data_IF_536576585456
#
_entry.id   IF_536576585456
#
_cell.length_a   1.000
_cell.length_b   1.000
_cell.length_c   1.000
_cell.angle_alpha   90.00
_cell.angle_beta   90.00
_cell.angle_gamma   90.00
#
_symmetry.space_group_name_H-M   'P 1'
#
loop_
_entity.id
_entity.type
_entity.pdbx_description
1 polymer ?
#
# COMPACT_ATOMS: atom_id res chain seq x y z
N UNK A 1 11.28 -3.69 26.91
CA UNK A 1 11.15 -2.25 26.03
C UNK A 1 10.44 -1.75 26.58
N UNK A 2 11.09 -0.17 27.12
CA UNK A 2 10.27 0.86 27.60
C UNK A 2 9.38 1.61 26.19
N UNK A 3 8.37 1.30 26.47
CA UNK A 3 7.40 2.00 25.17
C UNK A 3 7.34 3.28 25.07
N UNK A 4 7.58 4.33 26.40
CA UNK A 4 8.28 5.58 26.82
C UNK A 4 9.04 6.24 26.05
N UNK A 5 10.11 5.06 25.82
CA UNK A 5 11.29 6.04 25.06
C UNK A 5 11.21 6.02 23.54
N UNK A 6 10.22 5.56 23.13
CA UNK A 6 9.29 6.46 21.54
C UNK A 6 9.05 6.89 21.14
N UNK A 7 7.94 7.31 22.54
CA UNK A 7 7.44 8.81 22.61
C UNK A 7 7.74 10.23 23.21
N UNK A 8 9.34 9.91 24.17
CA UNK A 8 10.28 10.49 24.16
C UNK A 8 10.58 12.05 23.29
N UNK A 9 10.77 13.14 24.22
CA UNK A 9 10.41 14.46 23.57
C UNK A 9 12.73 14.38 23.12
N UNK A 10 13.37 13.57 23.79
CA UNK A 10 14.75 13.52 23.10
C UNK A 10 14.61 12.94 21.68
N UNK A 11 15.22 13.61 20.73
CA UNK A 11 15.53 13.11 19.45
C UNK A 11 16.37 11.46 19.10
N UNK A 12 17.69 11.76 20.38
CA UNK A 12 18.35 10.65 20.36
C UNK A 12 17.69 9.75 21.05
N UNK A 13 17.47 9.77 22.10
CA UNK A 13 16.68 8.69 23.30
C UNK A 13 15.30 7.69 21.81
N UNK A 14 14.84 8.50 21.34
CA UNK A 14 13.58 7.81 20.38
C UNK A 14 14.45 7.46 18.85
N UNK A 15 15.54 8.03 18.57
CA UNK A 15 16.47 6.92 17.37
C UNK A 15 16.88 5.63 18.16
N UNK A 16 17.58 5.91 19.62
CA UNK A 16 18.04 4.53 19.88
C UNK A 16 17.08 4.03 19.93
N UNK A 17 15.85 3.39 20.54
CA UNK A 17 14.45 2.96 20.92
C UNK A 17 13.95 3.10 19.72
N UNK A 18 13.95 3.41 18.61
CA UNK A 18 13.46 2.80 17.03
C UNK A 18 14.65 1.71 16.69
N UNK A 19 15.96 1.98 16.91
CA UNK A 19 16.94 1.06 16.17
C UNK A 19 16.55 -0.91 17.21
N UNK A 20 16.48 -0.16 18.35
CA UNK A 20 16.40 -0.81 19.28
C UNK A 20 14.73 -2.10 19.46
N UNK A 21 14.03 -1.45 18.71
CA UNK A 21 12.58 -1.70 18.13
C UNK A 21 13.10 -2.93 17.78
N UNK A 22 13.44 -2.73 16.56
CA UNK A 22 13.79 -3.75 15.30
C UNK A 22 14.39 -5.06 15.78
N UNK A 23 15.27 -5.14 16.43
CA UNK A 23 15.99 -5.96 17.20
C UNK A 23 14.99 -6.79 18.66
N UNK A 24 13.96 -5.65 18.58
CA UNK A 24 12.97 -6.84 19.98
C UNK A 24 11.80 -7.39 19.03
N UNK A 25 11.59 -6.64 17.71
CA UNK A 25 10.37 -7.09 16.84
C UNK A 25 10.70 -8.52 16.09
N UNK A 26 12.23 -8.96 16.22
CA UNK A 26 12.87 -10.38 15.86
C UNK A 26 13.09 -11.01 16.48
N UNK A 27 13.20 -10.66 17.97
CA UNK A 27 13.31 -11.77 18.86
C UNK A 27 12.11 -12.74 19.81
N UNK A 28 10.72 -11.46 19.56
CA UNK A 28 9.72 -12.05 20.22
C UNK A 28 9.10 -12.69 19.70
N UNK A 29 8.70 -14.09 20.00
CA UNK A 29 8.21 -15.00 19.04
C UNK A 29 6.86 -15.35 18.87
N UNK A 30 5.72 -14.51 19.95
CA UNK A 30 4.49 -14.36 20.23
C UNK A 30 4.30 -13.52 20.20
N UNK A 31 2.87 -12.93 19.10
CA UNK A 31 2.78 -11.66 19.51
C UNK A 31 0.78 -11.73 19.22
N UNK A 32 0.61 -11.15 20.81
CA UNK A 32 -1.07 -10.81 20.46
C UNK A 32 -1.44 -9.20 19.71
N UNK A 33 -2.75 -9.07 18.91
CA UNK A 33 -3.07 -8.00 18.75
C UNK A 33 -3.09 -7.05 19.38
N UNK A 34 -2.88 -6.90 21.02
CA UNK A 34 -2.92 -5.65 21.76
C UNK A 34 -1.46 -5.71 22.16
N UNK A 35 -0.16 -6.26 21.80
CA UNK A 35 0.79 -5.99 21.57
C UNK A 35 1.65 -5.08 20.24
N UNK A 36 1.09 -5.16 19.35
CA UNK A 36 1.25 -4.77 18.30
C UNK A 36 0.18 -3.29 18.07
N UNK A 37 -0.82 -3.10 18.69
CA UNK A 37 -1.53 -1.66 18.87
C UNK A 37 -1.21 -0.99 19.86
N UNK A 38 -0.23 -1.54 20.95
CA UNK A 38 0.92 -0.31 21.87
C UNK A 38 1.69 -0.39 20.78
N UNK A 39 2.03 -0.64 20.37
CA UNK A 39 3.52 -0.77 19.51
C UNK A 39 3.03 0.30 18.54
N UNK A 40 2.31 0.49 17.83
CA UNK A 40 2.11 1.39 16.70
C UNK A 40 1.40 2.81 17.47
N UNK A 41 0.97 2.52 18.66
CA UNK A 41 0.42 3.44 19.48
C UNK A 41 1.83 4.50 19.60
N UNK A 42 2.57 3.94 20.73
CA UNK A 42 3.92 4.52 20.58
C UNK A 42 4.82 4.89 19.11
N UNK A 43 4.45 4.42 18.35
CA UNK A 43 5.19 4.42 16.82
C UNK A 43 4.50 6.11 15.68
N UNK A 44 3.18 5.83 16.62
CA UNK A 44 2.70 7.11 16.19
C UNK A 44 2.85 8.31 16.97
N UNK A 45 3.19 8.56 18.19
CA UNK A 45 3.75 9.51 19.08
C UNK A 45 5.03 9.33 19.00
N UNK A 46 5.67 8.54 18.56
CA UNK A 46 7.23 8.76 17.38
C UNK A 46 7.11 9.88 16.50
N UNK A 47 6.74 9.89 15.68
CA UNK A 47 6.19 10.59 14.23
C UNK A 47 5.58 11.84 15.06
N UNK A 48 4.49 11.82 15.91
CA UNK A 48 4.06 13.10 16.63
C UNK A 48 4.71 14.13 17.07
N UNK A 49 6.17 13.81 18.07
CA UNK A 49 6.99 14.63 18.28
C UNK A 49 8.06 15.12 17.52
N UNK A 50 8.31 14.70 15.92
CA UNK A 50 9.30 15.13 14.92
C UNK A 50 8.60 16.21 14.07
N UNK A 51 9.79 17.09 14.25
CA UNK A 51 9.08 18.68 13.98
C UNK A 51 10.36 18.80 12.38
N UNK A 52 11.30 17.97 12.08
CA UNK A 52 12.38 18.58 11.11
C UNK A 52 11.69 18.01 9.82
N UNK A 53 11.23 18.63 8.54
CA UNK A 53 10.93 17.74 7.31
C UNK A 53 11.84 16.74 7.11
N UNK A 54 13.21 16.81 7.20
CA UNK A 54 13.72 15.73 7.01
C UNK A 54 14.05 14.59 7.18
N UNK A 55 13.91 14.59 9.27
CA UNK A 55 13.81 13.73 10.10
C UNK A 55 12.40 13.20 10.05
N UNK A 56 11.26 14.17 9.60
CA UNK A 56 10.41 13.08 9.46
C UNK A 56 10.00 12.27 8.50
N UNK A 57 10.30 12.15 7.14
CA UNK A 57 10.52 12.28 6.16
C UNK A 57 11.25 10.56 6.13
N UNK A 58 12.76 10.57 6.83
CA UNK A 58 13.34 9.29 7.11
C UNK A 58 12.90 8.04 8.30
N UNK A 59 12.21 8.99 9.70
CA UNK A 59 11.92 8.47 10.07
C UNK A 59 10.46 7.39 9.54
N UNK A 60 9.57 8.40 8.87
CA UNK A 60 8.53 7.30 8.09
C UNK A 60 8.94 6.64 7.73
N UNK A 61 10.08 6.50 6.78
CA UNK A 61 10.82 4.97 5.63
C UNK A 61 10.91 4.64 6.79
N UNK A 62 11.88 4.77 7.69
CA UNK A 62 12.55 3.57 8.82
C UNK A 62 10.98 2.73 9.12
N UNK A 63 9.97 3.49 9.83
CA UNK A 63 8.62 2.93 10.43
C UNK A 63 8.08 1.86 9.35
N UNK A 64 7.69 2.48 8.02
CA UNK A 64 7.39 2.05 7.21
C UNK A 64 7.79 0.35 6.99
N UNK A 65 9.12 0.51 6.83
CA UNK A 65 10.00 -1.00 7.08
C UNK A 65 10.00 -1.86 7.98
N UNK A 66 9.56 -1.62 8.93
CA UNK A 66 10.15 -2.49 10.29
C UNK A 66 8.64 -3.29 10.14
N UNK A 67 7.33 -3.47 9.06
CA UNK A 67 6.84 -4.61 8.84
C UNK A 67 7.82 -5.80 8.23
N UNK A 68 8.68 -5.66 7.56
CA UNK A 68 9.62 -6.70 6.76
C UNK A 68 10.75 -7.12 8.37
N UNK A 69 10.83 -6.77 9.17
CA UNK A 69 11.34 -7.25 10.36
C UNK A 69 10.62 -8.71 10.89
N UNK A 70 9.41 -8.69 10.26
CA UNK A 70 8.41 -10.15 10.93
C UNK A 70 9.04 -10.98 10.01
N UNK A 71 9.48 -11.85 10.53
CA UNK A 71 9.56 -13.26 8.82
C UNK A 71 8.14 -13.81 8.91
N UNK A 72 6.94 -13.39 9.41
CA UNK A 72 5.76 -14.50 8.91
C UNK A 72 5.08 -13.76 8.79
N UNK A 73 4.08 -14.08 7.45
CA UNK A 73 3.41 -13.03 6.43
C UNK A 73 2.33 -12.42 7.53
N UNK A 74 1.49 -13.39 7.96
CA UNK A 74 0.50 -13.23 8.64
C UNK A 74 0.38 -12.35 9.78
N UNK A 75 1.73 -12.35 10.74
CA UNK A 75 2.40 -11.25 11.91
C UNK A 75 2.52 -9.93 11.04
N UNK A 76 3.07 -10.00 9.60
CA UNK A 76 2.45 -8.57 9.06
C UNK A 76 1.62 -8.34 8.75
N UNK A 77 0.76 -8.53 8.31
CA UNK A 77 -0.72 -8.19 8.25
C UNK A 77 -1.61 -7.68 9.39
N UNK A 78 -1.04 -8.18 10.52
CA UNK A 78 -1.57 -7.93 11.84
C UNK A 78 -0.63 -6.92 12.23
N UNK A 79 0.36 -6.55 11.81
CA UNK A 79 1.14 -5.45 12.24
C UNK A 79 0.65 -3.86 11.85
N UNK A 80 -0.13 -4.22 10.24
CA UNK A 80 -0.44 -3.47 9.26
C UNK A 80 -2.31 -2.82 9.58
N UNK A 81 -2.52 -4.31 10.19
CA UNK A 81 -4.13 -3.81 10.48
C UNK A 81 -4.18 -3.08 12.03
N UNK A 82 -2.94 -3.30 12.66
CA UNK A 82 -2.83 -1.98 13.95
C UNK A 82 -2.33 -0.91 13.64
N UNK A 83 -1.44 -0.51 12.11
CA UNK A 83 -1.57 0.90 11.83
C UNK A 83 -2.90 1.05 11.57
N UNK A 84 -3.60 0.41 10.48
CA UNK A 84 -4.99 1.42 10.25
C UNK A 84 -5.75 1.82 10.73
N UNK A 85 -6.14 0.20 12.20
CA UNK A 85 -6.65 1.21 13.33
C UNK A 85 -6.44 1.98 14.23
N UNK A 86 -5.20 2.32 14.37
CA UNK A 86 -4.16 3.80 14.98
C UNK A 86 -4.59 4.80 13.96
N UNK A 87 -4.22 5.04 12.87
CA UNK A 87 -4.28 6.20 11.84
C UNK A 87 -5.52 6.51 11.97
N UNK A 88 -6.53 5.73 12.05
CA UNK A 88 -8.16 5.84 11.66
C UNK A 88 -8.61 6.71 13.31
N UNK A 89 -8.11 5.84 14.25
CA UNK A 89 -8.88 6.13 15.87
C UNK A 89 -7.82 7.66 16.24
N UNK A 90 -6.59 8.06 15.40
CA UNK A 90 -6.19 9.36 16.28
C UNK A 90 -6.11 10.52 14.99
N UNK A 91 -6.71 9.67 13.63
CA UNK A 91 -7.20 11.24 12.58
C UNK A 91 -7.69 12.28 13.00
N UNK A 92 -8.63 12.23 13.62
CA UNK A 92 -9.26 13.57 14.14
C UNK A 92 -8.24 14.44 14.99
N UNK A 93 -7.75 13.67 15.97
CA UNK A 93 -6.37 14.35 16.75
C UNK A 93 -5.67 15.38 15.96
N UNK A 94 -5.22 14.63 14.79
CA UNK A 94 -4.32 15.44 13.99
C UNK A 94 -4.72 16.87 13.69
N UNK A 95 -4.03 17.53 14.04
CA UNK A 95 -3.69 19.16 13.31
C UNK A 95 -3.01 19.21 12.20
N UNK A 96 -3.39 20.75 11.23
CA UNK A 96 -3.20 21.17 10.55
C UNK A 96 -1.55 21.06 10.00
N UNK A 97 -0.77 21.45 11.12
CA UNK A 97 0.83 21.68 11.36
C UNK A 97 1.16 20.27 11.00
N UNK A 98 0.55 19.16 11.23
CA UNK A 98 1.20 17.68 11.60
C UNK A 98 0.99 17.05 10.37
N UNK A 99 -0.14 17.26 9.62
CA UNK A 99 -1.11 16.43 8.56
C UNK A 99 0.16 15.95 7.37
N UNK A 100 0.90 16.87 7.45
CA UNK A 100 1.81 15.97 5.82
C UNK A 100 2.88 15.37 6.15
N UNK A 101 3.37 15.00 7.47
CA UNK A 101 3.94 14.13 7.93
C UNK A 101 3.07 12.77 8.34
N UNK A 102 2.08 12.37 8.33
CA UNK A 102 1.28 11.52 8.48
C UNK A 102 0.87 10.81 6.78
N UNK A 103 0.46 11.84 6.17
CA UNK A 103 0.48 11.74 4.94
C UNK A 103 1.52 11.11 4.43
N UNK A 104 3.08 11.41 4.41
CA UNK A 104 4.02 11.01 4.24
C UNK A 104 3.91 9.35 4.82
N UNK A 105 3.66 9.00 5.92
CA UNK A 105 3.87 8.06 6.68
C UNK A 105 2.76 6.64 5.50
N UNK A 106 1.67 7.27 5.56
CA UNK A 106 0.66 6.67 4.91
C UNK A 106 1.23 6.18 3.62
N UNK A 107 1.60 6.86 2.74
CA UNK A 107 2.20 6.55 1.69
C UNK A 107 3.16 5.51 1.97
N UNK A 108 4.31 5.57 2.28
CA UNK A 108 5.26 4.65 2.83
C UNK A 108 4.77 3.35 3.26
N UNK A 109 3.62 3.02 4.35
CA UNK A 109 3.20 2.20 4.84
C UNK A 109 2.46 1.01 3.53
N UNK A 110 1.64 2.16 2.64
CA UNK A 110 1.31 1.71 1.57
C UNK A 110 2.27 0.79 0.71
N UNK A 111 3.05 1.62 -0.11
CA UNK A 111 4.16 1.22 -0.55
C UNK A 111 4.58 -0.49 0.12
N UNK A 112 5.36 0.05 1.27
CA UNK A 112 5.65 -1.52 2.05
C UNK A 112 5.08 -2.68 1.62
N UNK A 113 3.51 -2.25 2.34
CA UNK A 113 2.32 -3.69 1.94
C UNK A 113 2.33 -3.73 0.97
N UNK A 114 1.94 -3.31 -0.26
CA UNK A 114 1.78 -4.06 -2.02
C UNK A 114 3.22 -4.86 -1.65
N UNK A 115 4.22 -4.34 -1.49
CA UNK A 115 5.47 -5.41 -2.13
C UNK A 115 5.47 -6.70 -0.67
N UNK A 116 4.63 -6.62 0.62
CA UNK A 116 4.52 -7.85 1.06
C UNK A 116 3.18 -8.86 0.65
N UNK A 117 1.73 -7.93 0.31
CA UNK A 117 1.31 -8.72 -0.58
C UNK A 117 1.94 -9.69 -1.67
N UNK A 118 2.90 -8.71 -2.81
CA UNK A 118 3.08 -9.33 -3.82
C UNK A 118 4.46 -10.57 -3.57
N UNK A 119 5.43 -10.46 -2.74
CA UNK A 119 6.42 -11.50 -2.04
C UNK A 119 5.73 -13.05 -1.82
N UNK A 120 4.08 -13.23 -1.63
CA UNK A 120 3.98 -14.26 -1.19
C UNK A 120 3.49 -14.67 -2.87
N UNK A 121 3.60 -14.25 -3.48
CA UNK A 121 3.02 -15.13 -4.87
C UNK A 121 4.50 -15.41 -5.53
N UNK A 122 5.85 -14.75 -5.58
CA UNK A 122 6.69 -15.11 -5.80
C UNK A 122 7.42 -16.52 -5.57
N UNK A 123 6.82 -16.97 -4.27
CA UNK A 123 7.09 -17.92 -3.50
C UNK A 123 5.90 -19.35 -4.52
N UNK A 124 4.45 -18.63 -4.72
CA UNK A 124 3.65 -19.24 -5.12
C UNK A 124 4.74 -20.41 -6.61
N UNK A 125 4.91 -19.09 -7.36
CA UNK A 125 5.59 -19.58 -8.80
C UNK A 125 6.83 -20.13 -8.48
N UNK A 126 7.34 -20.54 -7.33
CA UNK A 126 8.54 -21.41 -7.70
C UNK A 126 7.54 -23.42 -7.41
N UNK A 127 8.11 -24.07 -8.15
CA UNK A 127 7.37 -25.33 -8.22
C UNK A 127 7.23 -25.72 -7.31
N UNK A 128 5.93 -25.95 -6.81
CA UNK A 128 5.35 -26.68 -5.31
C UNK A 128 5.39 -28.17 -5.73
N UNK A 129 6.94 -28.22 -5.42
CA UNK A 129 7.67 -29.75 -5.52
C UNK A 129 8.53 -29.86 -4.40
N UNK A 130 7.72 -30.72 -3.09
CA UNK A 130 8.59 -31.07 -2.38
C UNK A 130 8.31 -30.48 -0.86
N UNK A 131 6.93 -30.01 -0.13
CA UNK A 131 6.52 -29.70 0.77
C UNK A 131 5.26 -30.83 1.07
N UNK A 132 5.22 -31.80 2.15
CA UNK A 132 3.83 -32.00 2.52
C UNK A 132 2.69 -31.70 2.50
N UNK A 133 1.62 -33.09 2.16
CA UNK A 133 0.57 -32.33 2.31
C UNK A 133 -0.57 -31.99 3.23
N UNK A 134 -0.03 -31.13 4.16
CA UNK A 134 -1.17 -31.05 5.60
C UNK A 134 -1.15 -29.63 6.39
N UNK A 135 -0.66 -28.31 5.37
CA UNK A 135 -1.56 -27.34 5.69
C UNK A 135 -1.55 -26.28 4.05
N UNK A 136 -2.48 -27.07 3.50
CA UNK A 136 -3.39 -26.58 2.42
C UNK A 136 -4.57 -26.16 3.03
N UNK A 137 -5.24 -25.68 4.05
CA UNK A 137 -6.22 -24.97 4.57
C UNK A 137 -5.59 -23.36 5.50
N UNK A 138 -6.01 -22.60 4.63
CA UNK A 138 -6.25 -21.01 4.95
C UNK A 138 -4.77 -20.42 5.23
N UNK A 139 -4.15 -20.67 3.59
CA UNK A 139 -3.00 -19.21 3.17
C UNK A 139 -4.05 -18.46 2.48
N UNK A 140 -4.72 -17.49 3.95
CA UNK A 140 -5.51 -16.49 3.23
C UNK A 140 -4.28 -15.54 2.11
N UNK A 141 -4.74 -15.29 0.90
CA UNK A 141 -3.83 -14.30 0.24
C UNK A 141 -3.92 -12.84 1.00
N UNK A 142 -2.55 -12.65 0.64
CA UNK A 142 -2.16 -11.81 1.41
C UNK A 142 -3.16 -10.52 0.91
N UNK A 143 -3.22 -10.78 -0.47
CA UNK A 143 -3.97 -9.13 -0.82
C UNK A 143 -5.05 -9.59 -0.95
N UNK A 144 -5.92 -10.45 -0.76
CA UNK A 144 -6.91 -10.51 0.19
C UNK A 144 -7.31 -10.04 1.71
N UNK A 145 -6.60 -10.30 2.35
CA UNK A 145 -6.42 -9.72 3.60
C UNK A 145 -6.18 -8.18 3.94
N UNK A 146 -5.11 -7.62 3.12
CA UNK A 146 -4.79 -6.25 3.04
C UNK A 146 -5.87 -5.51 2.34
N UNK A 147 -6.81 -5.90 1.22
CA UNK A 147 -8.31 -5.55 1.16
C UNK A 147 -8.90 -5.32 1.76
N UNK A 148 -9.39 -6.71 2.80
CA UNK A 148 -10.36 -6.32 3.88
C UNK A 148 -10.08 -5.62 5.27
N UNK A 149 -8.42 -5.50 5.54
CA UNK A 149 -8.33 -3.93 6.33
C UNK A 149 -8.24 -2.49 6.01
N UNK A 150 -7.84 -2.40 4.62
CA UNK A 150 -8.40 -1.17 4.04
C UNK A 150 -10.14 -1.11 3.93
N UNK A 151 -10.37 -1.99 3.59
CA UNK A 151 -11.91 -1.93 3.46
C UNK A 151 -12.67 -1.42 5.33
N UNK A 152 -12.47 -2.47 5.75
CA UNK A 152 -12.64 -2.49 7.42
C UNK A 152 -12.55 -1.21 8.09
N UNK A 153 -10.91 -0.54 8.10
CA UNK A 153 -10.63 -0.15 8.81
C UNK A 153 -10.87 1.50 8.34
N UNK A 154 -10.59 1.71 6.89
CA UNK A 154 -10.44 3.19 6.28
C UNK A 154 -11.03 3.48 5.54
N UNK A 155 -11.87 2.34 4.51
CA UNK A 155 -13.10 3.28 3.58
C UNK A 155 -14.70 2.54 4.20
N UNK A 156 -14.63 1.91 4.84
CA UNK A 156 -15.76 1.93 5.47
C UNK A 156 -16.65 2.74 6.63
N UNK A 157 -15.53 3.89 7.15
CA UNK A 157 -15.52 4.49 8.24
C UNK A 157 -15.48 6.14 7.95
N UNK A 158 -16.01 6.35 9.03
CA UNK A 158 -15.64 8.45 9.13
C UNK A 158 -14.27 8.35 10.20
N UNK A 159 -13.14 9.32 9.44
CA UNK A 159 -13.82 10.30 8.86
C UNK A 159 -13.17 10.19 7.53
N UNK A 160 -13.35 11.23 6.28
CA UNK A 160 -13.78 11.35 5.40
C UNK A 160 -12.43 11.69 5.14
N UNK A 161 -11.60 12.63 5.70
CA UNK A 161 -10.05 12.98 5.05
C UNK A 161 -8.93 12.09 5.13
N UNK A 162 -9.38 10.97 5.93
CA UNK A 162 -8.43 9.76 5.52
C UNK A 162 -9.05 9.03 4.33
N UNK A 163 -10.32 8.45 4.34
CA UNK A 163 -10.99 8.10 3.25
C UNK A 163 -10.31 8.66 1.62
N UNK A 164 -10.38 10.02 1.57
CA UNK A 164 -10.23 10.58 0.38
C UNK A 164 -8.56 10.78 0.00
N UNK A 165 -7.98 10.78 1.04
CA UNK A 165 -6.32 10.78 1.28
C UNK A 165 -6.07 9.27 0.65
N UNK A 166 -6.40 8.18 1.35
CA UNK A 166 -6.54 6.83 0.67
C UNK A 166 -6.67 6.82 -0.61
N UNK A 167 -7.44 7.73 -1.45
CA UNK A 167 -7.74 7.31 -2.92
C UNK A 167 -6.93 8.39 -3.69
N UNK A 168 -6.41 9.72 -3.25
CA UNK A 168 -5.65 10.21 -3.75
C UNK A 168 -4.11 9.48 -4.32
N UNK A 169 -3.60 8.18 -3.37
CA UNK A 169 -2.82 8.07 -2.99
C UNK A 169 -2.33 6.29 -3.28
N UNK A 170 -3.33 5.96 -3.74
CA UNK A 170 -3.74 4.37 -3.77
C UNK A 170 -2.62 4.03 -4.75
N UNK A 171 -3.25 4.28 -6.34
CA UNK A 171 -3.13 3.40 -7.67
C UNK A 171 -1.56 3.90 -7.89
N UNK A 172 -1.38 5.03 -7.25
CA UNK A 172 -0.02 5.56 -7.49
C UNK A 172 1.31 4.82 -6.40
N UNK A 173 0.73 4.37 -5.41
CA UNK A 173 1.62 3.57 -4.44
C UNK A 173 1.91 2.60 -4.73
N UNK A 174 0.50 1.74 -5.34
CA UNK A 174 0.46 0.34 -5.87
C UNK A 174 1.52 0.03 -7.08
N UNK A 175 1.37 0.90 -8.05
CA UNK A 175 2.49 0.99 -9.55
C UNK A 175 3.91 1.40 -9.01
N UNK A 176 3.94 2.15 -8.19
CA UNK A 176 5.54 2.47 -7.93
C UNK A 176 5.99 1.34 -6.74
N UNK A 177 4.91 0.21 -6.68
CA UNK A 177 5.31 -0.96 -5.42
C UNK A 177 6.12 -1.75 -6.23
N UNK A 178 4.45 -2.33 -7.07
CA UNK A 178 4.12 -3.52 -7.32
C UNK A 178 3.81 -3.66 -9.10
N UNK A 179 4.19 -2.03 -9.81
CA UNK A 179 3.18 -2.33 -11.00
C UNK A 179 3.78 -3.21 -11.85
N UNK A 180 5.02 -3.23 -12.21
CA UNK A 180 5.42 -4.45 -12.86
C UNK A 180 5.59 -5.97 -12.90
N UNK A 181 5.14 -6.16 -11.71
CA UNK A 181 5.39 -7.27 -11.33
C UNK A 181 3.55 -8.19 -11.05
N UNK A 182 2.73 -7.26 -10.50
CA UNK A 182 1.55 -7.56 -9.85
C UNK A 182 0.93 -8.40 -11.54
N UNK A 183 0.31 -9.90 -10.93
CA UNK A 183 -0.09 -9.98 -11.63
C UNK A 183 -2.16 -9.78 -11.73
N UNK A 184 -2.97 -9.46 -13.04
CA UNK A 184 -3.94 -9.45 -12.83
C UNK A 184 -5.49 -9.68 -11.43
N UNK A 185 -5.38 -10.76 -11.19
CA UNK A 185 -6.11 -11.52 -10.06
C UNK A 185 -5.22 -10.80 -8.46
N UNK A 186 -4.56 -10.59 -8.60
CA UNK A 186 -3.97 -9.61 -7.48
C UNK A 186 -4.46 -8.04 -7.37
N UNK A 187 -4.22 -7.61 -8.44
CA UNK A 187 -4.78 -6.36 -8.96
C UNK A 187 -6.38 -5.97 -8.98
N UNK A 188 -6.69 -6.89 -9.06
CA UNK A 188 -8.58 -7.28 -9.14
C UNK A 188 -8.75 -7.60 -7.20
N UNK A 189 -7.93 -7.94 -7.00
CA UNK A 189 -8.16 -8.15 -5.18
C UNK A 189 -7.72 -7.11 -4.59
N UNK A 190 -6.71 -6.18 -5.09
CA UNK A 190 -6.31 -4.68 -4.44
C UNK A 190 -7.22 -3.63 -4.51
N UNK A 191 -7.91 -3.92 -5.68
CA UNK A 191 -9.05 -2.57 -6.38
C UNK A 191 -10.39 -2.93 -5.54
N UNK A 192 -10.58 -4.40 -5.33
CA UNK A 192 -12.22 -4.57 -4.38
C UNK A 192 -12.40 -3.97 -3.28
N UNK A 193 -11.88 -3.30 -2.61
CA UNK A 193 -12.19 -2.00 -1.48
C UNK A 193 -12.47 -1.08 -2.02
N UNK A 194 -12.37 -0.43 -3.24
CA UNK A 194 -12.84 0.63 -4.22
C UNK A 194 -14.28 0.54 -4.82
N UNK A 195 -13.75 -1.29 -5.40
CA UNK A 195 -15.46 -1.38 -5.93
C UNK A 195 -16.84 -1.01 -4.94
N UNK A 196 -16.57 -2.19 -4.13
CA UNK A 196 -17.26 -1.97 -3.03
C UNK A 196 -18.05 -0.79 -2.69
N UNK A 197 -16.79 0.24 -2.20
CA UNK A 197 -17.32 1.37 -2.21
C UNK A 197 -17.72 2.26 -3.49
N UNK A 198 -17.63 1.92 -4.52
CA UNK A 198 -18.05 3.19 -5.40
C UNK A 198 -19.63 2.69 -5.15
N UNK A 199 -19.84 1.00 -5.30
CA UNK A 199 -21.44 0.34 -5.68
C UNK A 199 -22.00 0.69 -4.34
N UNK A 200 -21.58 0.90 -3.04
CA UNK A 200 -22.70 0.96 -1.49
C UNK A 200 -22.30 2.31 -1.20
N UNK A 201 -21.70 3.55 -1.42
CA UNK A 201 -21.50 4.98 -1.04
C UNK A 201 -22.71 5.47 -1.36
N UNK A 202 -22.95 6.22 -0.19
CA UNK A 202 -23.74 7.56 -0.54
C UNK A 202 -23.46 8.99 -0.64
N UNK A 203 -22.51 8.99 -0.07
CA UNK A 203 -21.80 10.13 0.37
C UNK A 203 -21.02 10.47 -1.05
N UNK A 204 -21.63 11.23 -1.97
CA UNK A 204 -21.35 11.79 -3.49
C UNK A 204 -19.77 12.87 -3.34
N UNK A 205 -19.08 13.12 -2.23
CA UNK A 205 -17.96 13.56 -1.78
C UNK A 205 -16.82 12.25 -2.04
N UNK A 206 -16.92 11.43 -1.90
CA UNK A 206 -16.29 9.98 -1.74
C UNK A 206 -16.74 9.33 -2.62
N UNK A 207 -17.48 9.28 -2.92
CA UNK A 207 -17.95 8.51 -4.68
C UNK A 207 -17.81 9.03 -5.53
N UNK A 208 -17.16 10.36 -5.81
CA UNK A 208 -17.03 11.00 -6.79
C UNK A 208 -15.28 11.05 -6.53
N UNK A 209 -14.69 11.39 -5.43
CA UNK A 209 -13.59 11.16 -4.98
C UNK A 209 -12.60 9.95 -5.94
N UNK A 210 -13.76 8.64 -5.26
CA UNK A 210 -13.03 6.92 -5.74
C UNK A 210 -13.19 7.26 -7.32
N UNK A 211 -14.38 7.60 -8.38
CA UNK A 211 -14.35 7.74 -9.38
C UNK A 211 -12.89 8.54 -9.65
N UNK A 212 -12.66 9.85 -9.84
CA UNK A 212 -11.44 10.63 -10.24
C UNK A 212 -10.21 10.26 -9.61
N UNK A 213 -10.01 9.49 -8.42
CA UNK A 213 -8.40 9.25 -8.61
C UNK A 213 -8.21 7.80 -8.10
N UNK A 214 -8.96 7.00 -8.41
CA UNK A 214 -8.94 5.41 -8.29
C UNK A 214 -8.74 4.85 -9.78
N UNK A 215 -10.19 5.73 -10.72
CA UNK A 215 -10.80 4.87 -11.81
C UNK A 215 -10.02 5.64 -12.86
N UNK A 216 -10.46 6.51 -12.93
CA UNK A 216 -9.95 7.73 -14.11
C UNK A 216 -8.17 8.54 -13.76
N UNK A 217 -7.86 8.12 -12.81
CA UNK A 217 -7.04 7.61 -12.89
C UNK A 217 -6.14 6.05 -13.40
N UNK A 218 -6.61 5.57 -12.82
CA UNK A 218 -6.29 4.27 -14.07
C UNK A 218 -6.59 4.03 -15.63
N UNK A 219 -7.51 4.89 -15.64
CA UNK A 219 -7.86 4.70 -17.12
C UNK A 219 -7.50 5.63 -17.64
N UNK A 220 -6.18 6.54 -17.36
CA UNK A 220 -6.02 8.03 -18.22
C UNK A 220 -4.69 8.49 -18.16
N UNK A 221 -3.47 7.23 -16.97
CA UNK A 221 -2.47 7.55 -16.96
C UNK A 221 -1.46 6.31 -16.95
N UNK A 222 -2.03 5.16 -16.29
CA UNK A 222 -1.78 3.93 -16.67
C UNK A 222 -1.94 3.19 -18.06
N UNK A 223 -1.57 2.46 -18.43
CA UNK A 223 -1.06 1.21 -19.11
C UNK A 223 -1.02 -0.27 -18.75
N UNK A 224 -1.05 -1.17 -19.77
CA UNK A 224 -1.03 -2.70 -19.58
C UNK A 224 -0.07 -2.97 -21.09
N UNK A 225 0.98 -3.49 -20.54
CA UNK A 225 2.08 -4.43 -21.52
C UNK A 225 1.63 -4.61 -22.82
N UNK A 226 0.26 -5.83 -22.14
CA UNK A 226 -0.69 -6.32 -23.27
C UNK A 226 -0.86 -5.57 -24.60
N UNK A 227 -1.31 -4.46 -24.21
CA UNK A 227 -2.38 -3.93 -24.90
C UNK A 227 -1.31 -2.55 -25.84
N UNK A 228 0.17 -2.09 -25.80
CA UNK A 228 0.70 -1.83 -26.27
C UNK A 228 1.03 -2.44 -27.81
N UNK A 229 0.57 -2.19 -28.48
CA UNK A 229 1.22 -2.88 -29.83
C UNK A 229 3.10 -2.56 -30.30
N UNK A 230 3.29 -3.68 -30.30
CA UNK A 230 4.44 -3.67 -30.52
C UNK A 230 5.06 -2.77 -31.35
N UNK A 231 5.62 -1.27 -31.25
CA UNK A 231 6.51 -1.04 -32.18
C UNK A 231 7.55 -1.46 -32.42
N UNK A 232 8.08 -1.68 -34.12
CA UNK A 232 9.04 -2.37 -34.81
C UNK A 232 9.98 -3.32 -34.31
N UNK A 233 9.40 -4.51 -34.75
CA UNK A 233 10.65 -5.22 -35.72
C UNK A 233 10.59 -5.07 -36.99
N UNK A 234 10.31 -3.74 -37.75
CA UNK A 234 9.78 -3.57 -39.06
C UNK A 234 10.71 -1.92 -39.01
N UNK A 235 12.09 -1.53 -38.71
CA UNK A 235 12.70 -0.23 -38.83
C UNK A 235 13.84 -0.51 -39.59
N UNK A 236 14.32 -1.23 -40.71
CA UNK A 236 15.17 -0.67 -41.38
C UNK A 236 15.04 -0.05 -42.49
N UNK A 237 15.94 1.61 -42.73
CA UNK A 237 16.52 2.29 -43.55
C UNK A 237 14.79 3.32 -43.94
N UNK A 238 15.01 4.74 -43.44
CA UNK A 238 16.16 5.36 -43.32
C UNK A 238 15.46 7.02 -42.61
N UNK A 239 16.72 7.75 -42.00
CA UNK A 239 16.53 8.91 -41.30
C UNK A 239 15.60 10.33 -42.08
N UNK A 240 15.00 10.59 -40.73
CA UNK A 240 14.92 12.02 -40.86
C UNK A 240 14.28 12.55 -39.88
N UNK A 241 15.00 13.46 -39.02
CA UNK A 241 15.05 14.30 -37.43
C UNK A 241 13.32 14.73 -37.36
N UNK A 242 12.56 13.97 -36.46
CA UNK A 242 12.20 15.03 -35.79
C UNK A 242 12.38 15.06 -34.01
N UNK A 243 13.46 16.26 -33.45
CA UNK A 243 13.37 16.35 -32.07
C UNK A 243 12.48 17.13 -31.80
N UNK A 244 11.49 16.90 -31.20
CA UNK A 244 10.58 17.62 -29.96
C UNK A 244 10.03 16.27 -29.15
N UNK A 245 10.28 17.29 -28.24
CA UNK A 245 9.58 16.70 -26.06
C UNK A 245 9.69 15.83 -25.83
N UNK A 246 11.11 15.09 -25.98
CA UNK A 246 11.39 13.97 -24.63
C UNK A 246 11.52 14.44 -23.20
N UNK A 247 10.25 14.53 -22.91
CA UNK A 247 10.35 15.55 -21.39
C UNK A 247 10.65 13.78 -20.50
N UNK A 248 11.60 13.92 -20.04
CA UNK A 248 12.52 12.38 -19.05
C UNK A 248 11.35 11.80 -17.83
N UNK A 249 10.23 13.51 -17.83
CA UNK A 249 9.43 12.49 -16.65
C UNK A 249 8.14 12.19 -17.16
N UNK A 250 7.72 11.82 -18.61
CA UNK A 250 6.43 11.39 -18.92
C UNK A 250 6.84 9.56 -19.54
N UNK A 251 7.90 8.98 -18.56
CA UNK A 251 7.21 7.44 -18.86
C UNK A 251 6.15 6.90 -18.57
N UNK A 252 5.78 6.24 -19.70
CA UNK A 252 4.67 5.90 -19.70
C UNK A 252 4.50 4.59 -18.44
N UNK A 253 3.59 4.88 -17.73
CA UNK A 253 3.10 3.76 -16.30
C UNK A 253 2.89 2.93 -16.94
N UNK A 254 3.48 1.99 -17.43
CA UNK A 254 2.97 0.65 -17.66
C UNK A 254 2.86 -0.59 -16.62
N UNK A 255 1.71 -1.18 -16.76
CA UNK A 255 1.57 -2.14 -15.58
C UNK A 255 2.21 -3.77 -16.69
N UNK A 256 3.30 -4.15 -15.77
CA UNK A 256 4.18 -5.58 -16.53
C UNK A 256 3.46 -6.45 -16.77
N UNK A 257 3.06 -7.26 -15.24
CA UNK A 257 2.57 -8.56 -15.38
C UNK A 257 1.10 -8.68 -15.45
N UNK A 258 0.10 -7.49 -15.02
CA UNK A 258 -1.23 -7.31 -15.14
C UNK A 258 -2.03 -7.25 -16.64
N UNK A 259 -2.83 -7.83 -16.83
CA UNK A 259 -3.43 -7.96 -18.16
C UNK A 259 -4.83 -7.25 -18.46
N UNK A 260 -5.05 -6.03 -18.95
CA UNK A 260 -6.26 -5.69 -19.39
C UNK A 260 -8.01 -6.10 -19.58
N UNK A 261 -7.76 -7.33 -20.25
CA UNK A 261 -8.40 -8.06 -20.28
C UNK A 261 -9.09 -8.77 -19.02
N UNK A 262 -8.52 -9.25 -18.05
CA UNK A 262 -8.82 -10.22 -16.83
C UNK A 262 -8.95 -8.56 -16.15
N UNK A 263 -8.71 -7.45 -15.72
CA UNK A 263 -9.35 -6.09 -15.30
C UNK A 263 -10.29 -6.13 -15.08
N UNK A 264 -10.56 -5.58 -16.76
CA UNK A 264 -11.77 -4.77 -17.23
C UNK A 264 -12.81 -5.67 -17.21
N UNK A 265 -12.85 -6.95 -17.31
CA UNK A 265 -14.09 -8.58 -17.51
C UNK A 265 -14.42 -8.07 -15.76
N UNK A 266 -13.66 -8.05 -14.56
CA UNK A 266 -14.35 -7.44 -13.58
C UNK A 266 -14.68 -6.71 -13.13
N UNK A 267 -14.78 -5.35 -13.59
CA UNK A 267 -15.01 -3.85 -13.72
C UNK A 267 -16.55 -3.85 -14.08
N UNK A 268 -16.48 -4.38 -15.50
CA UNK A 268 -17.70 -4.90 -15.94
C UNK A 268 -18.99 -5.79 -15.38
N UNK A 269 -18.44 -6.89 -15.18
CA UNK A 269 -19.36 -7.22 -14.16
C UNK A 269 -19.94 -6.65 -12.66
N UNK A 270 -19.11 -5.94 -12.28
CA UNK A 270 -19.38 -5.05 -11.35
C UNK A 270 -20.33 -3.72 -11.65
N UNK A 271 -19.88 -3.25 -12.64
CA UNK A 271 -21.06 -2.23 -13.33
C UNK A 271 -22.22 -2.76 -13.47
N UNK A 272 -22.47 -4.04 -14.26
CA UNK A 272 -23.54 -4.41 -14.90
C UNK A 272 -24.25 -5.20 -13.51
N UNK A 273 -24.00 -5.65 -12.21
CA UNK A 273 -24.69 -5.74 -10.86
C UNK A 273 -24.81 -4.50 -10.62
N UNK A 274 -24.77 -3.80 -10.28
CA UNK A 274 -25.15 -2.37 -10.19
C UNK A 274 -26.82 -1.61 -10.75
#
# INVERSE_FOLDING_TARGET
MAHEDLSCVDKHVRDKAVKSLTQYLVKKKEWSDLDLDKIWKALFYCMWMSDKPKIQNELAENLSQLMHAFPDSSLKMRFLHSFFKTIHREWHGIDGLRLDKFYSLIRKILFQSFQVTNSSITKMLLPVCLTTSQFLQSEWDQAQVFSTHVSSEILSKLPNGLRLHLCDVYVQELFKSIGATVPSENLVMLLEPFFTLISTETDRIVTKRVNDMVFQVLLTEFQFQDTLKEVDAIATTDSEDNEDDNDPAAQAKVFGAAKLAEVQHRIFDLAAAA
#
